data_IF_221308985554
#
_entry.id   IF_221308985554
#
_cell.length_a   1.000
_cell.length_b   1.000
_cell.length_c   1.000
_cell.angle_alpha   90.00
_cell.angle_beta   90.00
_cell.angle_gamma   90.00
#
_symmetry.space_group_name_H-M   'P 1'
#
loop_
_entity.id
_entity.type
_entity.pdbx_description
1 polymer ?
#
# COMPACT_ATOMS: atom_id res chain seq x y z
N UNK A 1 -2.58 -24.42 31.27
CA UNK A 1 -3.93 -24.12 29.71
C UNK A 1 -3.27 -23.03 29.10
N UNK A 2 -3.09 -23.29 27.63
CA UNK A 2 -2.18 -22.20 27.01
C UNK A 2 -3.40 -21.43 25.98
N UNK A 3 -4.06 -20.73 25.90
CA UNK A 3 -5.01 -20.04 25.41
C UNK A 3 -4.44 -19.37 24.28
N UNK A 4 -4.11 -20.49 23.24
CA UNK A 4 -3.68 -20.27 21.42
C UNK A 4 -4.67 -18.91 21.39
N UNK A 5 -4.63 -18.24 21.05
CA UNK A 5 -5.47 -17.18 20.53
C UNK A 5 -5.69 -17.06 19.19
N UNK A 6 -6.87 -16.91 18.60
CA UNK A 6 -7.41 -17.36 17.21
C UNK A 6 -6.66 -16.43 16.55
N UNK A 7 -5.68 -17.11 15.57
CA UNK A 7 -4.83 -16.29 14.88
C UNK A 7 -5.67 -16.10 13.47
N UNK A 8 -5.75 -14.93 12.39
CA UNK A 8 -6.43 -14.67 11.30
C UNK A 8 -5.33 -14.42 10.42
N UNK A 9 -5.51 -14.04 8.81
CA UNK A 9 -4.87 -14.00 8.20
C UNK A 9 -4.60 -14.48 6.77
N UNK A 10 -3.37 -14.34 6.59
CA UNK A 10 -2.70 -14.62 5.18
C UNK A 10 -1.24 -15.84 5.81
N UNK A 11 -0.68 -16.49 4.90
CA UNK A 11 0.24 -16.97 5.40
C UNK A 11 1.36 -17.00 3.58
N UNK A 12 2.38 -16.54 3.65
CA UNK A 12 3.06 -17.06 1.95
C UNK A 12 2.46 -16.59 1.11
N UNK A 13 1.53 -15.45 1.09
CA UNK A 13 0.74 -15.36 -0.25
C UNK A 13 1.98 -15.08 -1.08
N UNK A 14 1.85 -15.60 -2.64
CA UNK A 14 2.13 -15.18 -3.46
C UNK A 14 0.92 -15.49 -4.44
N UNK A 15 0.72 -13.61 -5.53
CA UNK A 15 0.04 -13.29 -5.69
C UNK A 15 0.60 -12.36 -6.62
N UNK A 16 0.03 -12.49 -8.16
CA UNK A 16 0.04 -11.32 -9.14
C UNK A 16 -1.31 -10.90 -9.40
N UNK A 17 -1.80 -9.42 -9.25
CA UNK A 17 -3.23 -9.23 -9.10
C UNK A 17 -2.81 -7.48 -10.44
N UNK A 18 -4.09 -6.92 -10.65
CA UNK A 18 -4.13 -5.49 -11.47
C UNK A 18 -5.32 -4.44 -10.06
N UNK A 19 -5.22 -4.87 -8.79
CA UNK A 19 -6.54 -4.53 -8.05
C UNK A 19 -6.95 -2.72 -8.64
N UNK A 20 -7.97 -2.56 -8.68
CA UNK A 20 -8.83 -1.43 -8.87
C UNK A 20 -8.53 -0.08 -7.31
N UNK A 21 -7.12 0.42 -7.28
CA UNK A 21 -6.94 1.27 -6.42
C UNK A 21 -7.53 2.48 -6.56
N UNK A 22 -8.09 2.66 -7.40
CA UNK A 22 -9.06 4.04 -7.76
C UNK A 22 -10.35 3.81 -7.02
N UNK A 23 -10.99 2.20 -6.88
CA UNK A 23 -11.75 2.03 -6.44
C UNK A 23 -11.47 2.19 -4.89
N UNK A 24 -10.18 1.87 -4.09
CA UNK A 24 -9.71 2.22 -3.01
C UNK A 24 -9.30 4.07 -2.74
N UNK A 25 -9.70 4.98 -3.66
CA UNK A 25 -9.67 5.94 -3.23
C UNK A 25 -8.51 6.88 -3.83
N UNK A 26 -7.30 5.94 -4.63
CA UNK A 26 -6.32 6.16 -5.43
C UNK A 26 -6.17 6.01 -6.42
N UNK A 27 -6.02 7.52 -6.76
CA UNK A 27 -6.49 7.75 -8.67
C UNK A 27 -5.32 6.81 -9.62
N UNK A 28 -5.07 5.99 -8.90
CA UNK A 28 -3.45 5.71 -9.62
C UNK A 28 -4.15 4.18 -10.34
N UNK A 29 -3.37 3.45 -11.46
CA UNK A 29 -3.71 2.15 -12.28
C UNK A 29 -2.53 1.33 -11.99
N UNK A 30 -2.16 0.28 -11.46
CA UNK A 30 -1.16 -0.33 -11.20
C UNK A 30 -1.11 -2.14 -11.16
N UNK A 31 -0.08 -3.05 -11.46
CA UNK A 31 0.12 -4.27 -11.20
C UNK A 31 0.60 -4.82 -9.76
N UNK A 32 0.41 -5.38 -8.86
CA UNK A 32 0.77 -5.58 -7.34
C UNK A 32 1.19 -6.95 -7.65
N UNK A 33 2.30 -6.70 -7.41
CA UNK A 33 2.80 -8.32 -7.34
C UNK A 33 3.13 -8.66 -5.85
N UNK A 34 2.98 -10.05 -5.50
CA UNK A 34 2.84 -9.90 -3.66
C UNK A 34 4.24 -11.65 -3.97
N UNK A 35 5.09 -11.33 -3.13
CA UNK A 35 5.79 -12.45 -2.93
C UNK A 35 6.38 -13.22 -1.05
N UNK A 36 5.82 -14.29 -0.84
CA UNK A 36 5.93 -14.71 0.45
C UNK A 36 4.56 -13.93 1.25
N UNK A 37 4.01 -13.05 1.03
CA UNK A 37 3.22 -12.31 2.25
C UNK A 37 2.76 -12.60 3.43
N UNK A 38 3.20 -12.40 4.43
CA UNK A 38 2.10 -12.44 4.99
C UNK A 38 1.83 -11.16 6.21
N UNK A 39 0.80 -11.94 6.67
CA UNK A 39 -0.07 -10.89 7.41
C UNK A 39 -1.29 -11.31 8.22
N UNK A 40 -0.49 -11.72 9.49
CA UNK A 40 -1.13 -12.94 10.47
C UNK A 40 -1.62 -12.27 11.84
N UNK A 41 -2.38 -11.73 12.11
CA UNK A 41 -3.15 -10.92 13.18
C UNK A 41 -3.51 -12.41 14.85
N UNK A 42 -2.93 -11.40 15.49
CA UNK A 42 -3.78 -12.58 16.64
C UNK A 42 -4.01 -11.60 18.03
N UNK A 43 -5.36 -11.94 18.14
CA UNK A 43 -6.35 -10.93 19.06
C UNK A 43 -6.24 -9.42 18.32
N UNK A 44 -6.33 -9.16 16.90
CA UNK A 44 -6.11 -8.21 16.64
C UNK A 44 -5.22 -7.56 16.42
N UNK A 45 -3.93 -7.84 16.90
CA UNK A 45 -2.32 -7.41 17.16
C UNK A 45 -1.33 -8.66 15.70
N UNK A 46 -0.73 -7.47 14.94
CA UNK A 46 0.11 -8.39 14.14
C UNK A 46 1.12 -9.35 14.63
N UNK A 47 0.85 -10.22 14.58
CA UNK A 47 1.72 -11.25 15.07
C UNK A 47 3.09 -11.94 14.00
N UNK A 48 2.89 -12.04 12.52
CA UNK A 48 3.29 -12.16 11.62
C UNK A 48 3.11 -10.82 10.37
N UNK A 49 4.24 -10.52 9.81
CA UNK A 49 4.61 -9.67 8.96
C UNK A 49 5.79 -10.10 7.93
N UNK A 50 5.98 -10.24 6.80
CA UNK A 50 6.88 -10.84 6.17
C UNK A 50 6.73 -10.76 4.00
N UNK A 51 7.81 -10.74 3.81
CA UNK A 51 7.05 -11.00 2.32
C UNK A 51 7.62 -9.65 1.48
N UNK A 52 8.18 -9.74 0.15
CA UNK A 52 8.11 -9.29 -1.20
C UNK A 52 6.96 -8.50 -1.72
N UNK A 53 6.73 -6.74 -1.74
CA UNK A 53 5.36 -6.36 -2.64
C UNK A 53 6.22 -5.61 -3.39
N UNK A 54 5.65 -5.62 -4.59
CA UNK A 54 6.23 -4.69 -5.73
C UNK A 54 4.87 -3.74 -6.35
N UNK A 55 4.78 -2.93 -6.77
CA UNK A 55 3.90 -2.26 -7.39
C UNK A 55 4.45 -1.50 -8.81
N UNK A 56 3.74 -2.09 -9.87
CA UNK A 56 4.23 -1.33 -11.23
C UNK A 56 2.64 -0.37 -11.73
N UNK A 57 3.28 1.06 -12.00
CA UNK A 57 1.96 1.67 -12.04
C UNK A 57 2.30 1.59 -13.43
N UNK A 58 0.84 1.71 -14.09
CA UNK A 58 0.58 1.01 -15.20
C UNK A 58 -0.31 2.03 -16.62
N UNK A 59 -1.01 2.63 -15.22
CA UNK A 59 -2.45 3.75 -16.01
C UNK A 59 -1.76 4.93 -16.80
N UNK A 60 -2.27 5.63 -17.45
CA UNK A 60 -1.89 6.95 -18.14
C UNK A 60 -1.29 7.76 -17.15
N UNK A 61 -1.04 8.97 -17.03
CA UNK A 61 -0.16 9.54 -15.73
C UNK A 61 0.98 10.10 -15.74
N UNK A 62 1.60 11.08 -14.83
CA UNK A 62 3.00 11.43 -14.51
C UNK A 62 3.72 10.20 -14.19
N UNK A 63 3.31 9.23 -13.25
CA UNK A 63 3.82 8.10 -12.68
C UNK A 63 4.00 7.08 -13.35
N UNK A 64 3.39 6.77 -15.04
CA UNK A 64 3.26 5.95 -15.62
C UNK A 64 4.89 5.06 -15.77
N UNK A 65 5.05 3.85 -15.41
CA UNK A 65 5.95 3.05 -15.76
C UNK A 65 6.82 2.94 -14.47
N UNK A 66 6.57 3.78 -13.09
CA UNK A 66 7.21 3.54 -12.01
C UNK A 66 6.84 2.41 -11.25
N UNK A 67 8.00 1.81 -10.88
CA UNK A 67 7.97 0.80 -9.49
C UNK A 67 8.51 0.65 -8.53
N UNK A 68 7.68 0.43 -7.72
CA UNK A 68 7.96 0.82 -6.37
C UNK A 68 8.33 -1.16 -5.16
N UNK A 69 9.03 -0.71 -4.55
CA UNK A 69 8.98 -2.25 -3.95
C UNK A 69 9.37 -1.90 -2.38
N UNK A 70 9.37 -3.09 -1.89
CA UNK A 70 9.47 -3.18 -0.69
C UNK A 70 8.79 -4.61 0.18
N UNK A 71 9.07 -4.14 1.57
CA UNK A 71 8.70 -5.42 2.50
C UNK A 71 7.36 -5.03 3.93
N UNK A 72 6.94 -6.05 3.68
CA UNK A 72 5.55 -6.30 5.36
C UNK A 72 6.83 -5.93 6.30
N UNK A 73 6.15 -5.58 7.73
CA UNK A 73 6.52 -5.73 8.53
C UNK A 73 5.55 -5.65 9.59
N UNK A 74 5.66 -6.08 10.85
CA UNK A 74 5.20 -5.58 12.29
C UNK A 74 5.90 -4.73 12.45
N UNK A 75 5.06 -3.15 12.92
CA UNK A 75 5.34 -2.26 13.65
C UNK A 75 4.58 -2.09 14.51
N UNK A 76 4.54 -1.70 15.98
CA UNK A 76 3.54 -1.66 17.32
C UNK A 76 1.98 -2.09 17.22
N UNK A 77 2.18 -3.26 17.06
CA UNK A 77 1.01 -4.35 16.63
C UNK A 77 0.29 -4.01 15.03
N UNK A 78 1.06 -3.40 14.35
CA UNK A 78 0.24 -2.96 13.19
C UNK A 78 0.84 -3.61 12.39
N UNK A 79 0.76 -4.59 10.95
CA UNK A 79 1.05 -4.60 10.09
C UNK A 79 1.33 -3.72 8.97
N UNK A 80 2.81 -3.27 8.77
CA UNK A 80 2.99 -2.05 7.78
C UNK A 80 3.92 -2.54 6.85
N UNK A 81 3.96 -1.72 5.34
CA UNK A 81 4.65 -1.68 4.52
C UNK A 81 5.12 -0.21 3.79
N UNK A 82 6.22 -0.49 2.90
CA UNK A 82 6.86 1.35 2.68
C UNK A 82 7.52 0.39 1.58
N UNK A 83 6.56 0.68 0.08
CA UNK A 83 7.14 0.71 -1.23
C UNK A 83 7.55 2.18 -1.62
N UNK A 84 8.87 2.15 -1.84
CA UNK A 84 9.72 2.97 -2.43
C UNK A 84 10.26 2.85 -4.08
N UNK A 85 10.39 3.49 -4.19
CA UNK A 85 10.70 3.79 -5.98
C UNK A 85 10.72 4.95 -6.53
N UNK A 86 11.40 5.35 -8.16
CA UNK A 86 11.67 6.76 -8.59
C UNK A 86 10.77 6.64 -10.01
N UNK A 87 10.33 7.88 -10.20
CA UNK A 87 9.82 8.02 -11.73
C UNK A 87 10.07 9.42 -11.74
N UNK A 88 10.09 10.15 -13.49
CA UNK A 88 10.13 11.20 -13.88
C UNK A 88 11.18 12.32 -12.85
N UNK A 89 11.99 11.99 -12.51
CA UNK A 89 12.84 12.30 -11.13
C UNK A 89 12.77 12.88 -9.92
N UNK A 90 11.52 12.29 -9.58
CA UNK A 90 10.72 12.19 -8.20
C UNK A 90 11.07 10.97 -7.36
N UNK A 91 11.16 11.27 -6.26
CA UNK A 91 10.95 9.82 -5.32
C UNK A 91 9.71 9.45 -4.81
N UNK A 92 9.19 8.22 -4.69
CA UNK A 92 7.99 7.61 -4.54
C UNK A 92 8.05 6.84 -3.45
N UNK A 93 6.92 7.34 -2.72
CA UNK A 93 6.59 6.35 -1.38
C UNK A 93 5.14 6.01 -1.37
N UNK A 94 4.99 4.63 -1.34
CA UNK A 94 3.57 4.04 -1.17
C UNK A 94 3.57 3.37 0.54
N UNK A 95 2.90 4.52 1.53
CA UNK A 95 3.22 3.61 2.63
C UNK A 95 1.41 3.02 3.02
N UNK A 96 1.62 2.10 3.78
CA UNK A 96 0.55 1.17 3.82
C UNK A 96 0.32 0.60 5.16
N UNK A 97 -0.64 0.82 6.04
CA UNK A 97 -1.06 0.17 7.29
C UNK A 97 -2.16 -0.56 6.96
N UNK A 98 -2.81 -1.77 8.43
CA UNK A 98 -3.40 -2.40 8.39
C UNK A 98 -3.51 -3.05 9.66
N UNK A 99 -4.77 -2.99 10.04
CA UNK A 99 -4.69 -3.48 11.41
C UNK A 99 -6.17 -4.81 11.83
N UNK A 100 -6.03 -5.35 12.79
CA UNK A 100 -6.43 -6.87 12.60
C UNK A 100 -7.87 -7.00 13.01
N UNK A 101 -8.28 -5.25 12.84
CA UNK A 101 -10.14 -5.35 12.30
C UNK A 101 -10.17 -5.44 11.10
N UNK A 102 -8.87 -5.44 9.85
CA UNK A 102 -9.52 -5.04 8.87
C UNK A 102 -9.60 -3.55 8.42
N UNK A 103 -9.11 -2.37 9.35
CA UNK A 103 -9.15 -1.10 9.11
C UNK A 103 -7.62 -1.67 8.50
N UNK A 104 -7.93 -0.57 7.12
CA UNK A 104 -6.78 0.10 6.29
C UNK A 104 -6.32 1.35 6.33
N UNK A 105 -4.63 1.86 6.05
CA UNK A 105 -4.81 2.95 5.39
C UNK A 105 -3.33 3.02 4.45
N UNK A 106 -3.76 3.84 3.13
CA UNK A 106 -2.36 3.85 2.21
C UNK A 106 -2.15 5.32 2.10
N UNK A 107 -1.03 5.76 2.06
CA UNK A 107 -0.55 7.06 1.55
C UNK A 107 0.16 7.02 0.59
N UNK A 108 0.48 7.21 -0.34
CA UNK A 108 1.53 7.70 -1.83
C UNK A 108 2.08 9.39 -1.12
N UNK A 109 3.36 9.21 -1.31
CA UNK A 109 3.64 10.43 -0.98
C UNK A 109 4.90 10.78 -2.56
N UNK A 110 5.10 11.95 -3.46
CA UNK A 110 5.81 12.02 -4.42
C UNK A 110 6.56 13.35 -3.96
N UNK A 111 7.81 12.97 -3.70
CA UNK A 111 8.75 14.37 -3.71
C UNK A 111 9.43 14.94 -4.79
N UNK A 112 9.14 16.04 -5.20
CA UNK A 112 9.43 16.63 -6.23
C UNK A 112 9.15 17.94 -6.04
N UNK A 113 10.06 19.02 -7.01
CA UNK A 113 9.96 20.27 -7.06
C UNK A 113 9.73 20.75 -8.45
N UNK A 114 9.37 20.06 -9.77
CA UNK A 114 8.51 19.69 -10.87
C UNK A 114 7.30 20.23 -10.51
N UNK A 115 6.89 21.36 -11.23
CA UNK A 115 5.84 22.36 -11.23
C UNK A 115 4.85 21.72 -12.21
N UNK A 116 5.04 20.99 -13.40
CA UNK A 116 4.34 19.98 -14.44
C UNK A 116 3.95 18.67 -13.48
N UNK A 117 5.01 18.07 -13.03
CA UNK A 117 4.77 17.34 -12.04
C UNK A 117 3.58 17.31 -11.30
N UNK A 118 3.86 18.17 -10.22
CA UNK A 118 2.91 18.52 -9.22
C UNK A 118 1.51 19.41 -9.64
N UNK A 119 1.58 19.92 -10.84
CA UNK A 119 0.36 20.44 -11.91
C UNK A 119 -0.74 19.25 -11.80
N UNK A 120 -0.09 18.06 -12.69
CA UNK A 120 -0.83 17.03 -13.08
C UNK A 120 -1.18 16.16 -12.17
N UNK A 121 -0.23 16.05 -10.95
CA UNK A 121 -0.71 15.24 -9.40
C UNK A 121 -1.88 15.88 -9.26
N UNK A 122 -1.97 17.06 -9.08
CA UNK A 122 -2.64 17.70 -7.69
C UNK A 122 -4.66 17.32 -9.35
N UNK A 123 -4.05 17.68 -10.67
CA UNK A 123 -5.24 17.09 -11.31
C UNK A 123 -5.71 16.02 -11.00
N UNK A 124 -5.29 15.09 -10.52
CA UNK A 124 -5.83 13.65 -9.72
C UNK A 124 -6.28 13.50 -9.13
N UNK A 125 -6.18 14.68 -7.78
CA UNK A 125 -6.85 14.52 -6.65
C UNK A 125 -5.74 14.55 -5.43
N UNK A 126 -4.36 14.08 -5.94
CA UNK A 126 -3.30 15.00 -4.63
C UNK A 126 -3.47 16.23 -4.17
N UNK A 127 -2.68 16.40 -2.91
CA UNK A 127 -2.62 17.64 -2.48
C UNK A 127 -1.03 18.04 -2.46
N UNK A 128 -0.69 19.30 -2.11
CA UNK A 128 0.57 19.40 -2.52
C UNK A 128 0.56 19.94 -0.69
N UNK A 129 2.19 19.51 -0.80
CA UNK A 129 3.10 19.46 0.48
C UNK A 129 4.08 20.42 0.58
N UNK A 130 4.86 20.40 1.55
CA UNK A 130 5.96 21.27 1.72
C UNK A 130 6.91 20.50 1.42
N UNK A 131 7.05 19.02 0.51
CA UNK A 131 8.31 18.50 -0.13
C UNK A 131 7.49 17.71 -1.25
N UNK A 132 6.15 18.51 -1.65
CA UNK A 132 5.82 17.42 -3.34
C UNK A 132 3.88 17.77 -3.30
N UNK A 133 3.58 16.53 -3.34
CA UNK A 133 2.40 16.37 -3.24
C UNK A 133 2.23 14.32 -2.51
N UNK A 134 1.12 14.82 -1.73
CA UNK A 134 0.45 13.80 -1.52
C UNK A 134 -1.15 13.28 -1.50
N UNK A 135 -1.13 11.80 -1.26
CA UNK A 135 -2.78 11.73 -1.29
C UNK A 135 -2.87 10.46 -0.47
N UNK A 136 -3.78 10.20 0.63
CA UNK A 136 -4.12 9.22 1.92
C UNK A 136 -5.44 8.89 1.61
N UNK A 137 -5.39 7.51 1.95
CA UNK A 137 -7.27 7.05 1.73
C UNK A 137 -7.22 5.94 2.90
N UNK A 138 -8.15 5.70 3.76
CA UNK A 138 -8.40 5.24 4.78
C UNK A 138 -9.45 4.37 4.27
N UNK A 139 -9.59 2.28 5.03
CA UNK A 139 -10.71 2.17 4.19
C UNK A 139 -10.97 1.04 5.24
N UNK A 140 -11.69 0.34 4.93
CA UNK A 140 -11.68 -1.45 5.88
C UNK A 140 -11.29 -2.73 4.62
N UNK A 141 -11.01 -3.33 4.28
CA UNK A 141 -11.08 -4.93 4.04
C UNK A 141 -12.26 -5.25 4.31
N UNK A 142 -13.09 -5.82 3.11
CA UNK A 142 -14.07 -6.29 3.13
C UNK A 142 -13.77 -7.80 3.61
N UNK A 143 -14.27 -8.62 4.58
CA UNK A 143 -14.48 -9.95 5.32
C UNK A 143 -15.15 -10.65 4.15
N UNK A 144 -14.23 -11.30 3.03
CA UNK A 144 -14.57 -12.52 2.23
C UNK A 144 -15.43 -13.28 3.58
N UNK A 145 -16.70 -13.05 3.82
CA UNK A 145 -17.52 -14.73 4.65
C UNK A 145 -16.99 -15.37 3.23
N UNK A 146 -16.24 -16.64 3.28
CA UNK A 146 -16.00 -17.42 2.11
C UNK A 146 -17.85 -18.34 2.75
N UNK A 147 -18.02 -18.56 2.16
CA UNK A 147 -19.87 -19.43 2.15
C UNK A 147 -19.53 -20.80 1.44
#
# INVERSE_FOLDING_TARGET
>A
MLLRGREKGVERLNLRTSPDLAALGLPLTGDVALRDVSAVFRNGRCARAGGEMRLRLIGEGPLRGAVLSGVAVCRADTWTTALSGRAAGADLTLSGRVQGDGGYQLEMAVATTDPDLIQGLVASGFARDATGVRRAVDGRLASSSAQ
#
